data_IF_169556475106
#
_entry.id   IF_169556475106
#
_cell.length_a   1.000
_cell.length_b   1.000
_cell.length_c   1.000
_cell.angle_alpha   90.00
_cell.angle_beta   90.00
_cell.angle_gamma   90.00
#
_symmetry.space_group_name_H-M   'P 1'
#
loop_
_entity.id
_entity.type
_entity.pdbx_description
1 polymer ?
#
# COMPACT_ATOMS: atom_id res chain seq x y z
N UNK A 1 -6.63 -9.39 7.57
CA UNK A 1 -6.94 -8.39 6.77
C UNK A 1 -5.67 -8.23 6.02
N UNK A 2 -6.17 -7.87 4.58
CA UNK A 2 -4.66 -7.77 3.70
C UNK A 2 -3.84 -6.30 3.87
N UNK A 3 -4.06 -5.14 4.80
CA UNK A 3 -3.76 -4.41 5.26
C UNK A 3 -2.56 -4.49 6.02
N UNK A 4 -2.99 -5.61 7.32
CA UNK A 4 -2.45 -6.14 8.23
C UNK A 4 -0.98 -7.05 7.95
N UNK A 5 -1.48 -7.99 6.70
CA UNK A 5 -0.34 -8.61 6.06
C UNK A 5 0.57 -7.70 5.31
N UNK A 6 0.32 -6.56 4.63
CA UNK A 6 1.47 -5.62 4.08
C UNK A 6 1.78 -5.04 5.00
N UNK A 7 1.64 -4.39 6.08
CA UNK A 7 1.91 -4.04 7.58
C UNK A 7 3.48 -5.08 8.08
N UNK A 8 3.26 -6.21 8.06
CA UNK A 8 3.79 -7.46 8.15
C UNK A 8 4.69 -7.54 7.11
N UNK A 9 4.58 -7.55 6.18
CA UNK A 9 5.55 -7.49 5.47
C UNK A 9 6.55 -6.19 5.21
N UNK A 10 6.31 -4.85 5.19
CA UNK A 10 7.12 -3.91 4.90
C UNK A 10 7.85 -4.05 6.44
N UNK A 11 7.60 -4.29 7.40
CA UNK A 11 8.19 -4.38 8.67
C UNK A 11 9.27 -5.24 8.65
N UNK A 12 8.94 -6.78 8.40
CA UNK A 12 9.91 -7.48 8.18
C UNK A 12 10.95 -7.16 7.37
N UNK A 13 10.74 -6.49 6.15
CA UNK A 13 11.76 -6.35 4.98
C UNK A 13 12.61 -5.16 5.19
N UNK A 14 12.09 -4.27 6.08
CA UNK A 14 12.78 -2.72 5.72
C UNK A 14 13.24 -2.67 7.34
N UNK A 15 14.01 -2.61 7.98
CA UNK A 15 14.84 -2.75 9.37
C UNK A 15 14.31 -1.71 10.12
N UNK A 16 14.52 -0.18 9.34
CA UNK A 16 14.22 1.36 9.98
C UNK A 16 12.79 1.18 10.33
N UNK A 17 11.36 0.61 9.97
CA UNK A 17 9.94 -0.01 10.08
C UNK A 17 10.06 -0.48 11.22
N UNK A 18 10.74 -1.89 11.32
CA UNK A 18 10.71 -2.22 12.50
C UNK A 18 10.92 -1.47 13.92
N UNK A 19 12.04 -0.91 13.99
CA UNK A 19 12.60 -0.08 14.75
C UNK A 19 11.47 1.37 15.09
N UNK A 20 11.17 1.64 14.38
CA UNK A 20 10.46 3.01 14.25
C UNK A 20 9.02 2.64 13.58
N UNK A 21 8.15 2.21 14.12
CA UNK A 21 6.89 1.54 13.79
C UNK A 21 6.10 3.00 13.60
N UNK A 22 6.11 3.81 14.32
CA UNK A 22 5.26 5.33 14.11
C UNK A 22 5.70 5.68 12.88
N UNK A 23 6.54 5.29 11.55
CA UNK A 23 7.03 5.96 10.73
C UNK A 23 6.13 5.64 9.56
N UNK A 24 5.12 4.26 10.24
CA UNK A 24 4.67 3.58 8.98
C UNK A 24 3.49 3.46 9.51
N UNK A 25 2.38 4.67 8.37
CA UNK A 25 0.77 4.68 8.28
C UNK A 25 0.15 4.33 7.11
N UNK A 26 -0.92 3.21 7.33
CA UNK A 26 -1.82 2.47 6.48
C UNK A 26 -3.43 3.28 6.26
N UNK A 27 -3.86 3.49 5.42
CA UNK A 27 -4.99 3.96 5.66
C UNK A 27 -6.06 4.04 4.39
N UNK A 28 -7.44 3.44 4.59
CA UNK A 28 -8.30 3.20 3.56
C UNK A 28 -8.73 4.11 3.03
N UNK A 29 -8.90 4.42 2.05
CA UNK A 29 -9.82 5.24 1.70
C UNK A 29 -10.41 4.64 0.06
N UNK A 30 -12.01 5.90 0.07
CA UNK A 30 -12.56 5.79 -1.09
C UNK A 30 -12.98 4.10 -1.09
N UNK A 31 -13.54 4.19 -0.12
CA UNK A 31 -14.71 2.88 -0.02
C UNK A 31 -15.70 2.40 -0.53
N UNK A 32 -16.17 1.63 -1.30
CA UNK A 32 -17.14 1.52 -2.02
C UNK A 32 -17.57 -0.17 -1.56
N UNK A 33 -18.94 -0.75 -1.03
CA UNK A 33 -19.24 -2.03 -0.98
C UNK A 33 -20.56 -2.07 -1.96
N UNK A 34 -20.65 -3.12 -3.02
CA UNK A 34 -21.48 -3.35 -3.88
C UNK A 34 -22.11 -4.47 -3.63
N UNK A 35 -22.84 -4.45 -2.85
CA UNK A 35 -24.33 -5.43 -2.55
C UNK A 35 -24.82 -5.82 -3.90
N UNK A 36 -25.16 -7.63 -3.84
CA UNK A 36 -25.50 -8.50 -4.63
C UNK A 36 -27.28 -8.26 -4.37
N UNK A 37 -28.35 -8.47 -5.32
CA UNK A 37 -29.48 -8.82 -5.28
C UNK A 37 -29.50 -10.60 -4.66
N UNK A 38 -28.94 -11.23 -4.44
CA UNK A 38 -28.68 -12.42 -4.48
C UNK A 38 -29.26 -12.90 -2.95
N UNK A 39 -29.97 -14.09 -2.66
CA UNK A 39 -30.05 -14.33 -1.54
C UNK A 39 -29.47 -14.65 -0.31
N UNK A 40 -28.29 -14.75 -0.91
CA UNK A 40 -26.99 -14.49 0.52
C UNK A 40 -26.58 -13.24 0.83
N UNK A 41 -26.43 -12.57 1.88
CA UNK A 41 -26.04 -11.09 1.51
C UNK A 41 -24.65 -11.08 1.93
N UNK A 42 -24.01 -11.59 0.23
CA UNK A 42 -22.62 -11.09 -0.23
C UNK A 42 -22.45 -9.67 -0.76
N UNK A 43 -21.43 -9.09 -0.58
CA UNK A 43 -20.51 -7.63 -1.28
C UNK A 43 -19.27 -7.48 -1.53
N UNK A 44 -19.09 -6.96 -2.62
CA UNK A 44 -17.97 -6.27 -2.58
C UNK A 44 -17.43 -5.09 -2.44
N UNK A 45 -16.25 -5.58 -1.25
CA UNK A 45 -15.67 -4.51 -0.64
C UNK A 45 -14.66 -3.77 -1.61
N UNK A 46 -14.33 -2.62 -2.20
CA UNK A 46 -13.19 -1.98 -2.61
C UNK A 46 -12.67 -0.56 -2.29
N UNK A 47 -11.86 -0.31 -2.26
CA UNK A 47 -11.23 0.87 -1.54
C UNK A 47 -9.65 1.21 -2.25
N UNK A 48 -8.97 2.08 -1.97
CA UNK A 48 -7.97 2.36 -2.33
C UNK A 48 -6.86 2.41 -0.90
N UNK A 49 -5.97 0.94 -0.92
CA UNK A 49 -5.00 1.73 0.32
C UNK A 49 -3.70 2.51 0.13
N UNK A 50 -3.73 3.27 0.95
CA UNK A 50 -2.66 4.28 0.87
C UNK A 50 -1.57 3.87 2.46
N UNK A 51 -0.41 3.99 1.92
CA UNK A 51 0.84 3.69 2.45
C UNK A 51 1.67 5.27 3.14
N UNK A 52 1.44 5.57 3.84
CA UNK A 52 2.16 6.74 4.55
C UNK A 52 3.34 6.62 5.23
N UNK A 53 4.97 6.98 4.44
CA UNK A 53 5.80 6.21 5.72
C UNK A 53 6.89 8.04 5.38
N UNK A 54 6.63 8.06 6.93
CA UNK A 54 7.51 9.49 6.47
C UNK A 54 9.36 9.64 7.36
N UNK A 55 9.98 11.02 7.12
CA UNK A 55 11.45 10.99 7.66
C UNK A 55 12.01 9.45 6.96
N UNK A 56 11.53 9.11 5.86
CA UNK A 56 11.92 7.74 5.39
C UNK A 56 13.90 8.25 4.25
N UNK A 57 14.70 8.15 5.16
CA UNK A 57 16.44 8.92 4.39
C UNK A 57 16.79 7.38 3.71
N UNK A 58 16.32 6.17 3.52
CA UNK A 58 16.94 5.45 2.88
C UNK A 58 16.61 5.41 1.15
N UNK A 59 16.81 4.81 0.24
CA UNK A 59 16.28 4.22 -0.84
C UNK A 59 14.63 4.00 -1.43
N UNK A 60 14.09 4.78 -1.69
CA UNK A 60 12.72 4.50 -2.09
C UNK A 60 12.30 2.92 -2.34
N UNK A 61 13.22 2.65 -3.26
CA UNK A 61 13.45 1.18 -3.89
C UNK A 61 13.00 0.27 -2.64
N UNK A 62 13.54 -0.03 -1.41
CA UNK A 62 13.21 -0.31 -0.28
C UNK A 62 12.09 -0.59 -0.08
N UNK A 63 11.34 0.61 -0.10
CA UNK A 63 9.89 -0.12 0.30
C UNK A 63 9.27 -0.70 -1.20
N UNK A 64 9.53 -0.14 -2.33
CA UNK A 64 8.81 -0.63 -3.40
C UNK A 64 8.89 -1.89 -4.25
N UNK A 65 9.95 -2.88 -3.50
CA UNK A 65 10.23 -3.92 -4.08
C UNK A 65 9.30 -5.18 -2.82
N UNK A 66 9.59 -5.03 -1.68
CA UNK A 66 8.63 -5.34 -0.80
C UNK A 66 7.00 -5.25 -1.15
N UNK A 67 6.62 -4.35 -1.13
CA UNK A 67 5.11 -4.05 -1.90
C UNK A 67 5.12 -4.91 -3.09
N UNK A 68 5.47 -4.67 -4.18
CA UNK A 68 5.43 -5.39 -4.87
C UNK A 68 5.49 -7.15 -5.02
N UNK A 69 6.43 -7.31 -4.41
CA UNK A 69 5.89 -8.71 -3.94
C UNK A 69 4.87 -9.60 -3.17
N UNK A 70 4.30 -8.17 -2.46
CA UNK A 70 3.25 -9.00 -1.44
C UNK A 70 1.99 -8.80 -2.67
N UNK A 71 2.09 -7.92 -3.33
CA UNK A 71 1.25 -7.47 -4.77
C UNK A 71 0.74 -8.98 -5.41
N UNK A 72 2.20 -9.22 -5.75
CA UNK A 72 2.31 -10.63 -6.54
C UNK A 72 1.24 -11.74 -6.16
N UNK A 73 1.09 -11.60 -4.40
CA UNK A 73 0.60 -13.38 -4.06
C UNK A 73 -0.72 -12.58 -3.59
N UNK A 74 -1.09 -11.21 -3.38
CA UNK A 74 -2.58 -10.64 -2.79
C UNK A 74 -3.03 -10.14 -3.59
N UNK A 75 -2.44 -9.59 -4.62
CA UNK A 75 -3.35 -8.66 -5.55
C UNK A 75 -3.04 -8.59 -6.86
N UNK A 76 -3.21 -9.87 -7.87
CA UNK A 76 -1.84 -10.30 -9.07
C UNK A 76 -2.94 -9.07 -9.87
N UNK A 77 -4.02 -8.87 -10.26
CA UNK A 77 -5.15 -8.09 -10.65
C UNK A 77 -4.31 -6.50 -10.94
N UNK A 78 -3.69 -5.98 -10.08
CA UNK A 78 -2.87 -4.33 -10.31
C UNK A 78 -1.73 -4.66 -11.10
N UNK A 79 -1.01 -6.12 -11.46
CA UNK A 79 0.33 -6.15 -12.44
C UNK A 79 -0.18 -6.46 -13.75
N UNK A 80 -1.27 -7.22 -14.22
CA UNK A 80 -1.83 -8.21 -14.89
C UNK A 80 -2.79 -7.50 -16.02
N UNK A 81 -3.43 -6.03 -15.40
CA UNK A 81 -4.28 -5.65 -16.38
C UNK A 81 -3.65 -3.94 -16.81
N UNK A 82 -4.18 -3.64 -17.62
CA UNK A 82 -3.40 -2.23 -18.24
C UNK A 82 -3.96 -0.92 -17.53
N UNK A 83 -5.29 -1.52 -16.49
CA UNK A 83 -5.62 -0.27 -15.84
C UNK A 83 -4.58 -0.13 -15.05
N UNK A 84 -4.53 -1.79 -14.05
CA UNK A 84 -3.91 -1.88 -12.61
C UNK A 84 -2.17 -1.70 -13.04
N UNK A 85 -1.69 -1.31 -14.50
CA UNK A 85 -0.64 -1.35 -14.14
C UNK A 85 -0.22 0.48 -14.36
N UNK A 86 -0.96 1.28 -15.05
CA UNK A 86 -1.08 2.58 -15.02
C UNK A 86 -1.76 3.03 -13.71
N UNK A 87 -2.68 2.84 -13.35
CA UNK A 87 -3.13 2.99 -11.95
C UNK A 87 -2.94 2.84 -10.84
N UNK A 88 -2.72 1.27 -10.56
CA UNK A 88 -3.06 0.47 -9.46
C UNK A 88 -1.98 0.84 -8.65
N UNK A 89 -0.97 1.36 -8.81
CA UNK A 89 0.15 1.67 -8.06
C UNK A 89 0.72 2.70 -8.02
N UNK A 90 0.68 4.38 -7.59
CA UNK A 90 0.83 5.50 -7.66
C UNK A 90 1.59 6.11 -6.45
N UNK A 91 2.80 6.68 -6.29
CA UNK A 91 3.29 7.22 -5.26
C UNK A 91 3.62 8.36 -5.76
N UNK A 92 4.00 9.78 -4.54
CA UNK A 92 4.60 10.68 -4.57
C UNK A 92 5.24 10.91 -3.58
N UNK A 93 6.28 12.07 -3.13
CA UNK A 93 6.89 12.07 -2.42
C UNK A 93 7.54 13.59 -2.07
N UNK A 94 7.52 13.94 -0.88
CA UNK A 94 7.71 14.97 -0.28
C UNK A 94 9.14 15.16 0.08
N UNK A 95 9.86 16.03 -0.42
CA UNK A 95 11.53 16.13 0.25
C UNK A 95 11.76 16.95 1.60
N UNK A 96 12.20 17.00 2.08
CA UNK A 96 12.11 17.48 3.74
C UNK A 96 13.70 18.66 3.64
N UNK A 97 13.73 19.63 4.68
CA UNK A 97 14.84 19.94 4.79
C UNK A 97 16.05 19.34 4.91
N UNK A 98 15.75 18.39 5.79
CA UNK A 98 17.12 17.12 5.92
C UNK A 98 17.21 16.40 5.30
N UNK A 99 16.82 16.43 3.93
CA UNK A 99 17.07 15.28 2.89
C UNK A 99 16.23 14.30 2.86
N UNK A 100 15.35 13.94 4.33
CA UNK A 100 14.05 12.96 4.44
C UNK A 100 13.00 12.77 3.71
N UNK A 101 12.30 11.91 3.32
CA UNK A 101 11.22 11.98 2.17
C UNK A 101 9.94 11.20 2.92
N UNK A 102 8.94 12.14 2.81
CA UNK A 102 7.60 11.41 3.46
C UNK A 102 7.16 10.95 2.07
N UNK A 103 6.92 9.44 1.83
CA UNK A 103 6.19 9.15 0.60
C UNK A 103 4.83 8.68 0.67
N UNK A 104 4.55 8.98 -0.44
CA UNK A 104 2.76 8.18 -0.06
C UNK A 104 2.28 7.38 -0.94
N UNK A 105 2.11 6.45 -1.15
CA UNK A 105 1.80 5.12 -2.17
C UNK A 105 0.32 4.77 -2.06
N UNK A 106 -0.12 5.07 -3.30
CA UNK A 106 -1.43 4.44 -3.00
C UNK A 106 -1.79 3.14 -3.83
N UNK A 107 -2.33 2.04 -3.58
CA UNK A 107 -2.92 0.70 -3.99
C UNK A 107 -4.04 0.94 -3.78
N UNK A 108 -4.68 0.39 -5.91
CA UNK A 108 -5.94 0.35 -5.83
C UNK A 108 -6.65 -1.00 -5.22
#
# INVERSE_FOLDING_TARGET
LKPNSLRKALTDAVPVLRTNPDMLCLRLDDGNNTATLARSLSFEKRYTLNIVVTDFTDDIDLLFVPIMAWLRVNQPDIMTTDEGRKKGFAWYADINNDSSLDVSISLL
#
